data_IF_783120558621
#
_entry.id   IF_783120558621
#
_cell.length_a   1.000
_cell.length_b   1.000
_cell.length_c   1.000
_cell.angle_alpha   90.00
_cell.angle_beta   90.00
_cell.angle_gamma   90.00
#
_symmetry.space_group_name_H-M   'P 1'
#
loop_
_entity.id
_entity.type
_entity.pdbx_description
1 polymer ?
#
# COMPACT_ATOMS: atom_id res chain seq x y z
N UNK A 1 -23.35 -0.75 75.77
CA UNK A 1 -24.26 0.27 75.56
C UNK A 1 -24.90 -0.31 74.64
N UNK A 2 -26.46 -0.10 73.94
CA UNK A 2 -27.78 -0.28 73.22
C UNK A 2 -26.90 -1.16 71.83
N UNK A 3 -27.57 -1.90 71.55
CA UNK A 3 -27.99 -2.56 69.76
C UNK A 3 -28.62 -2.06 69.34
N UNK A 4 -29.14 -1.54 67.73
CA UNK A 4 -29.66 -2.20 66.52
C UNK A 4 -29.14 -1.21 65.25
N UNK A 5 -29.37 -2.11 64.48
CA UNK A 5 -30.62 -2.59 63.65
C UNK A 5 -30.92 -2.07 62.52
N UNK A 6 -30.88 -2.05 61.24
CA UNK A 6 -31.67 -2.46 59.76
C UNK A 6 -32.59 -0.92 59.47
N UNK A 7 -32.26 -0.61 58.63
CA UNK A 7 -33.34 -0.02 57.02
C UNK A 7 -34.61 0.31 57.82
N UNK A 8 -34.60 1.17 56.69
CA UNK A 8 -36.13 1.19 55.38
C UNK A 8 -36.75 2.63 55.57
N UNK A 9 -36.67 3.16 54.06
CA UNK A 9 -38.17 3.50 53.11
C UNK A 9 -37.37 4.68 52.65
N UNK A 10 -37.40 4.78 51.10
CA UNK A 10 -38.89 4.85 50.08
C UNK A 10 -39.11 6.65 50.02
N UNK A 11 -38.52 6.61 48.51
CA UNK A 11 -38.59 8.16 48.39
C UNK A 11 -38.73 8.01 46.30
N UNK A 12 -39.87 7.82 45.99
CA UNK A 12 -40.77 8.67 44.79
C UNK A 12 -40.23 8.61 43.66
N UNK A 13 -40.29 8.03 42.46
CA UNK A 13 -40.68 8.52 41.17
C UNK A 13 -40.41 9.27 40.30
N UNK A 14 -39.54 8.96 39.52
CA UNK A 14 -39.42 9.21 37.99
C UNK A 14 -39.95 8.25 36.56
N UNK A 15 -41.09 8.13 36.19
CA UNK A 15 -40.90 6.85 34.86
C UNK A 15 -40.33 8.14 34.11
N UNK A 16 -38.92 7.69 33.46
CA UNK A 16 -37.92 7.68 32.41
C UNK A 16 -38.94 6.77 31.67
N UNK A 17 -40.04 7.57 30.75
CA UNK A 17 -40.55 7.01 29.02
C UNK A 17 -39.40 7.48 27.95
N UNK A 18 -38.47 6.89 28.45
CA UNK A 18 -37.29 6.55 27.72
C UNK A 18 -37.35 6.59 26.03
N UNK A 19 -38.49 7.63 25.44
CA UNK A 19 -39.06 7.74 23.85
C UNK A 19 -37.78 7.21 23.33
N UNK A 20 -38.15 5.82 22.09
CA UNK A 20 -37.31 5.54 21.11
C UNK A 20 -37.15 6.31 20.30
N UNK A 21 -36.55 7.51 20.44
CA UNK A 21 -36.22 8.05 19.24
C UNK A 21 -35.77 7.41 18.12
N UNK A 22 -36.59 6.58 17.19
CA UNK A 22 -36.31 6.20 15.84
C UNK A 22 -34.94 6.69 15.64
N UNK A 23 -33.57 6.18 15.62
CA UNK A 23 -32.47 5.95 14.57
C UNK A 23 -33.07 5.55 13.18
N UNK A 24 -33.11 6.01 11.98
CA UNK A 24 -33.67 5.57 10.79
C UNK A 24 -32.82 3.88 10.69
N UNK A 25 -33.92 3.29 10.70
CA UNK A 25 -33.76 1.49 10.52
C UNK A 25 -32.16 1.83 9.64
N UNK A 26 -31.20 1.47 10.25
CA UNK A 26 -30.06 1.28 9.33
C UNK A 26 -30.21 0.27 8.13
N UNK A 27 -30.05 0.64 6.82
CA UNK A 27 -30.73 -0.40 6.19
C UNK A 27 -29.60 -1.12 5.49
N UNK A 28 -29.74 -2.07 6.32
CA UNK A 28 -28.83 -3.58 6.30
C UNK A 28 -28.87 -4.48 5.03
N UNK A 29 -28.16 -4.81 4.50
CA UNK A 29 -27.98 -5.63 3.46
C UNK A 29 -27.51 -4.51 1.78
N UNK A 30 -26.89 -5.81 1.22
CA UNK A 30 -26.40 -5.47 -0.24
C UNK A 30 -28.28 -5.99 -0.38
N UNK A 31 -28.68 -5.22 -1.66
CA UNK A 31 -30.05 -4.97 -2.42
C UNK A 31 -29.57 -6.62 -3.81
N UNK A 32 -30.62 -7.20 -3.91
CA UNK A 32 -30.48 -8.00 -5.03
C UNK A 32 -30.13 -7.20 -6.37
N UNK A 33 -29.39 -8.11 -7.39
CA UNK A 33 -29.39 -7.52 -8.32
C UNK A 33 -30.30 -7.58 -9.42
N UNK A 34 -30.62 -6.50 -10.43
CA UNK A 34 -31.79 -6.78 -11.10
C UNK A 34 -30.54 -7.15 -12.45
N UNK A 35 -31.82 -7.19 -13.67
CA UNK A 35 -31.34 -7.49 -14.80
C UNK A 35 -29.65 -6.58 -15.73
N UNK A 36 -29.98 -5.32 -15.52
CA UNK A 36 -29.57 -4.45 -15.86
C UNK A 36 -27.62 -4.40 -14.93
N UNK A 37 -27.58 -4.49 -13.54
CA UNK A 37 -27.22 -4.64 -12.85
C UNK A 37 -26.34 -6.18 -13.27
N UNK A 38 -26.75 -7.12 -13.15
CA UNK A 38 -26.27 -8.55 -13.64
C UNK A 38 -25.30 -7.91 -15.19
N UNK A 39 -25.92 -7.13 -16.03
CA UNK A 39 -25.56 -7.29 -17.26
C UNK A 39 -24.09 -6.07 -17.16
N UNK A 40 -24.14 -4.90 -16.36
CA UNK A 40 -23.08 -4.55 -15.86
C UNK A 40 -21.84 -5.17 -15.30
N UNK A 41 -22.10 -6.03 -14.14
CA UNK A 41 -21.30 -7.13 -13.34
C UNK A 41 -20.81 -8.34 -14.53
N UNK A 42 -21.31 -8.76 -15.29
CA UNK A 42 -20.96 -9.70 -16.36
C UNK A 42 -19.57 -8.57 -17.50
N UNK A 43 -19.86 -7.31 -17.79
CA UNK A 43 -18.63 -6.66 -18.43
C UNK A 43 -17.71 -6.53 -17.47
N UNK A 44 -17.55 -6.59 -16.20
CA UNK A 44 -16.18 -6.78 -15.32
C UNK A 44 -15.79 -8.09 -15.35
N UNK A 45 -16.60 -8.82 -15.19
CA UNK A 45 -16.07 -11.02 -14.87
C UNK A 45 -15.97 -11.61 -16.35
N UNK A 46 -16.53 -11.33 -17.55
CA UNK A 46 -16.31 -12.14 -18.75
C UNK A 46 -15.02 -11.98 -18.49
N UNK A 47 -14.06 -11.35 -18.99
CA UNK A 47 -12.59 -11.20 -19.55
C UNK A 47 -11.88 -10.59 -17.69
N UNK A 48 -11.28 -11.55 -17.08
CA UNK A 48 -10.83 -11.87 -15.94
C UNK A 48 -9.32 -12.03 -16.20
N UNK A 49 -7.94 -11.12 -16.03
CA UNK A 49 -6.70 -11.70 -15.67
C UNK A 49 -6.32 -11.65 -14.67
N UNK A 50 -5.13 -13.05 -14.41
CA UNK A 50 -3.87 -13.07 -13.26
C UNK A 50 -3.37 -11.55 -12.85
N UNK A 51 -3.37 -11.56 -11.46
CA UNK A 51 -2.61 -10.58 -11.42
C UNK A 51 -1.61 -10.64 -9.86
N UNK A 52 -0.60 -10.57 -10.20
CA UNK A 52 0.34 -10.53 -8.96
C UNK A 52 0.53 -9.73 -8.28
N UNK A 53 0.39 -9.08 -6.99
CA UNK A 53 1.04 -8.42 -5.95
C UNK A 53 1.38 -8.97 -4.73
N UNK A 54 2.64 -8.34 -5.16
CA UNK A 54 4.03 -8.71 -3.24
C UNK A 54 3.84 -10.30 -3.59
N UNK A 55 3.34 -10.76 -2.60
CA UNK A 55 3.86 -12.33 -2.29
C UNK A 55 2.37 -13.15 -2.50
N UNK A 56 0.92 -12.83 -3.22
CA UNK A 56 -0.19 -12.73 -3.29
C UNK A 56 -0.11 -12.46 -5.07
N UNK A 57 -1.54 -13.34 -5.23
CA UNK A 57 -2.33 -13.19 -6.05
C UNK A 57 -3.86 -12.93 -6.35
N UNK A 58 -4.09 -12.02 -7.68
CA UNK A 58 -5.70 -12.60 -7.74
C UNK A 58 -6.28 -12.37 -9.08
N UNK A 59 -7.42 -12.70 -9.27
CA UNK A 59 -8.36 -12.19 -10.41
C UNK A 59 -8.87 -10.81 -10.53
N UNK A 60 -8.32 -10.17 -11.82
CA UNK A 60 -8.95 -8.51 -11.92
C UNK A 60 -9.52 -8.34 -13.25
N UNK A 61 -10.52 -8.16 -13.35
CA UNK A 61 -10.97 -7.62 -14.48
C UNK A 61 -9.88 -6.32 -15.35
N UNK A 62 -10.20 -7.07 -16.76
CA UNK A 62 -8.95 -6.31 -18.11
C UNK A 62 -9.03 -5.39 -17.60
N UNK A 63 -10.55 -4.28 -17.66
CA UNK A 63 -10.77 -3.16 -17.85
C UNK A 63 -9.74 -2.31 -16.50
N UNK A 64 -9.83 -3.08 -15.64
CA UNK A 64 -8.99 -2.21 -14.34
C UNK A 64 -7.08 -2.43 -13.96
N UNK A 65 -7.21 -1.22 -14.74
CA UNK A 65 -5.77 -1.13 -14.90
C UNK A 65 -4.42 -0.70 -14.17
N UNK A 66 -3.33 -1.56 -14.13
CA UNK A 66 -2.56 -0.77 -13.22
C UNK A 66 -2.15 0.84 -13.15
N UNK A 67 -2.75 1.91 -12.04
CA UNK A 67 -2.39 3.24 -12.01
C UNK A 67 -1.36 3.79 -11.68
N UNK A 68 -1.28 2.92 -9.84
CA UNK A 68 -0.02 3.58 -9.43
C UNK A 68 0.76 1.85 -8.92
N UNK A 69 1.90 1.91 -8.63
CA UNK A 69 3.12 0.78 -7.53
C UNK A 69 4.12 1.47 -6.57
N UNK A 70 4.03 0.64 -5.43
CA UNK A 70 4.86 1.00 -4.46
C UNK A 70 5.60 0.00 -3.98
N UNK A 71 6.79 -0.19 -4.26
CA UNK A 71 7.68 -1.16 -2.66
C UNK A 71 8.32 -0.56 -2.13
N UNK A 72 8.63 -0.92 -1.18
CA UNK A 72 9.22 -0.54 -0.26
C UNK A 72 10.42 -1.91 0.72
N UNK A 73 11.61 -1.59 0.49
CA UNK A 73 12.00 -3.24 1.53
C UNK A 73 13.12 -2.51 2.41
N UNK A 74 12.96 -2.96 3.50
CA UNK A 74 14.26 -2.31 4.46
C UNK A 74 14.41 -0.82 4.13
N UNK A 75 13.41 -0.26 4.52
CA UNK A 75 13.87 1.62 4.03
C UNK A 75 14.30 1.91 2.86
N UNK A 76 14.62 0.94 1.58
CA UNK A 76 14.58 1.01 -0.06
C UNK A 76 13.69 0.90 -0.74
N UNK A 77 13.37 2.18 -1.59
CA UNK A 77 12.39 2.29 -2.07
C UNK A 77 12.87 1.76 -3.56
N UNK A 78 11.87 0.91 -4.03
CA UNK A 78 12.28 0.37 -5.60
C UNK A 78 11.17 0.76 -6.83
N UNK A 79 11.36 1.15 -7.38
CA UNK A 79 10.74 1.06 -8.58
C UNK A 79 11.26 0.83 -10.08
N UNK A 80 10.38 0.32 -11.16
CA UNK A 80 10.25 -0.19 -12.15
C UNK A 80 9.54 0.68 -12.87
N UNK A 81 10.23 1.10 -14.41
CA UNK A 81 9.49 1.79 -15.78
C UNK A 81 10.19 1.15 -16.65
N UNK A 82 8.59 0.56 -17.82
CA UNK A 82 9.30 -0.03 -18.94
C UNK A 82 10.04 1.62 -19.74
N UNK A 83 11.33 1.22 -20.73
CA UNK A 83 11.82 2.32 -21.75
C UNK A 83 12.87 1.22 -22.36
N UNK A 84 13.07 1.91 -23.56
CA UNK A 84 14.39 1.77 -24.44
C UNK A 84 15.64 1.36 -23.72
N UNK A 85 16.64 0.91 -24.30
CA UNK A 85 17.73 1.16 -23.87
C UNK A 85 18.44 2.12 -24.22
N UNK A 86 17.83 3.22 -25.52
CA UNK A 86 18.59 3.91 -25.59
C UNK A 86 17.76 5.45 -24.58
N UNK A 87 16.67 5.15 -24.14
CA UNK A 87 15.85 5.94 -23.32
C UNK A 87 16.58 5.97 -22.12
N UNK A 88 17.14 4.70 -21.18
CA UNK A 88 18.06 4.32 -20.08
C UNK A 88 19.18 5.44 -20.46
N UNK A 89 19.87 5.24 -21.30
CA UNK A 89 21.37 5.63 -21.25
C UNK A 89 21.51 7.47 -21.54
N UNK A 90 20.49 7.96 -21.89
CA UNK A 90 19.71 9.35 -22.00
C UNK A 90 19.27 9.33 -20.49
N UNK A 91 18.80 8.78 -20.30
CA UNK A 91 17.82 9.11 -18.96
C UNK A 91 19.58 9.06 -17.58
N UNK A 92 20.42 8.08 -17.90
CA UNK A 92 21.53 7.92 -16.96
C UNK A 92 22.49 9.11 -17.12
N UNK A 93 22.90 9.52 -18.34
CA UNK A 93 23.43 10.60 -18.88
C UNK A 93 22.44 12.06 -18.17
N UNK A 94 21.72 12.11 -18.59
CA UNK A 94 20.82 13.23 -17.99
C UNK A 94 21.22 13.58 -16.55
N UNK A 95 20.49 12.16 -15.42
CA UNK A 95 20.53 12.31 -14.51
C UNK A 95 22.25 12.79 -13.64
N UNK A 96 22.91 12.19 -14.31
CA UNK A 96 24.30 12.43 -14.03
C UNK A 96 24.37 13.80 -14.16
N UNK A 97 24.28 14.61 -15.32
CA UNK A 97 24.92 15.76 -15.48
C UNK A 97 23.79 16.99 -14.72
N UNK A 98 22.83 16.48 -13.95
CA UNK A 98 21.95 17.13 -13.17
C UNK A 98 22.59 17.26 -11.24
N UNK A 99 22.92 16.20 -11.54
CA UNK A 99 23.68 15.87 -9.94
C UNK A 99 24.89 16.77 -10.35
N UNK A 100 25.89 16.36 -10.40
CA UNK A 100 27.03 17.58 -11.31
C UNK A 100 26.49 18.77 -10.92
N UNK A 101 25.66 19.17 -11.62
CA UNK A 101 25.29 20.72 -12.13
C UNK A 101 24.87 21.28 -10.48
N UNK A 102 24.11 20.23 -9.92
CA UNK A 102 23.51 20.56 -8.44
C UNK A 102 24.75 20.89 -7.45
N UNK A 103 24.44 22.10 -7.02
CA UNK A 103 25.10 22.99 -5.83
C UNK A 103 24.21 22.33 -4.03
N UNK A 104 25.07 21.99 -3.11
CA UNK A 104 24.59 22.00 -1.98
C UNK A 104 24.08 23.53 -1.42
N UNK A 105 23.06 24.02 -0.25
CA UNK A 105 23.39 25.20 -0.11
C UNK A 105 23.99 25.90 0.28
N UNK A 106 25.32 25.04 1.32
CA UNK A 106 26.49 25.56 1.93
C UNK A 106 27.38 24.95 1.24
N UNK A 107 28.40 25.55 0.71
CA UNK A 107 29.60 25.23 0.01
C UNK A 107 30.99 24.03 0.69
N UNK A 108 30.77 24.46 1.60
CA UNK A 108 31.21 23.47 2.55
C UNK A 108 30.75 21.92 2.47
N UNK A 109 29.80 22.02 1.77
CA UNK A 109 29.06 20.55 1.32
C UNK A 109 28.77 19.67 0.04
N UNK A 110 29.91 20.89 -0.73
CA UNK A 110 30.24 20.29 -1.95
C UNK A 110 31.04 19.74 -2.35
N UNK A 111 31.15 18.59 -3.44
CA UNK A 111 29.86 18.61 -4.32
C UNK A 111 29.04 18.00 -3.89
N UNK A 112 27.86 17.90 -4.98
CA UNK A 112 26.38 17.59 -4.43
C UNK A 112 26.29 15.93 -4.94
N UNK A 113 27.14 15.55 -5.92
CA UNK A 113 27.19 14.34 -6.40
C UNK A 113 28.87 13.84 -5.67
N UNK A 114 28.56 13.33 -5.45
CA UNK A 114 30.04 12.57 -4.40
C UNK A 114 30.73 11.20 -5.22
N UNK A 115 30.16 10.28 -5.79
CA UNK A 115 30.63 9.58 -6.08
C UNK A 115 29.54 8.60 -6.85
N UNK A 116 30.45 8.19 -8.47
CA UNK A 116 29.02 7.51 -9.53
C UNK A 116 30.04 6.16 -9.35
N UNK A 117 29.71 4.90 -8.67
CA UNK A 117 29.67 3.70 -8.37
C UNK A 117 28.96 3.13 -9.59
N UNK A 118 30.38 2.13 -10.73
CA UNK A 118 29.83 1.19 -11.47
C UNK A 118 29.96 -0.10 -11.23
N UNK A 119 29.08 -1.32 -11.78
CA UNK A 119 29.25 -2.53 -11.42
C UNK A 119 29.76 -3.14 -12.61
N UNK A 120 30.70 -4.32 -12.57
CA UNK A 120 30.75 -5.32 -12.98
C UNK A 120 29.17 -6.29 -13.39
N UNK A 121 28.50 -5.88 -12.91
CA UNK A 121 26.67 -6.64 -13.10
C UNK A 121 25.89 -5.67 -13.82
N UNK A 122 26.54 -4.52 -14.02
CA UNK A 122 25.73 -3.57 -15.48
C UNK A 122 24.46 -2.58 -14.86
N UNK A 123 24.53 -2.25 -13.23
CA UNK A 123 23.90 -1.56 -13.00
C UNK A 123 25.10 -0.30 -12.17
N UNK A 124 24.79 1.22 -12.42
CA UNK A 124 25.14 2.17 -11.82
C UNK A 124 24.10 2.67 -11.00
N UNK A 125 25.21 3.33 -9.54
CA UNK A 125 24.74 4.08 -8.24
C UNK A 125 25.39 5.42 -7.69
N UNK A 126 24.88 6.91 -7.84
CA UNK A 126 24.92 7.50 -7.89
C UNK A 126 24.91 8.12 -6.30
N UNK A 127 26.42 8.47 -5.32
CA UNK A 127 25.99 8.68 -4.00
C UNK A 127 25.69 10.16 -3.83
N UNK A 128 25.13 10.55 -3.54
CA UNK A 128 24.99 12.47 -3.78
C UNK A 128 24.17 12.47 -2.41
N UNK A 129 24.34 13.91 -1.70
CA UNK A 129 23.61 14.55 -0.83
C UNK A 129 22.04 14.20 -0.65
N UNK A 130 21.35 14.42 0.38
CA UNK A 130 20.00 14.06 0.73
C UNK A 130 19.37 14.89 0.00
N UNK A 131 19.49 16.57 -0.20
CA UNK A 131 18.67 17.52 -0.11
C UNK A 131 20.18 18.67 -0.59
N UNK A 132 19.60 19.73 -1.15
CA UNK A 132 20.34 21.18 -1.18
C UNK A 132 20.76 21.48 0.62
N UNK A 133 19.51 21.50 1.24
CA UNK A 133 20.05 21.87 2.55
C UNK A 133 20.56 20.93 3.83
N UNK A 134 20.70 19.57 3.30
CA UNK A 134 20.96 18.62 4.08
C UNK A 134 22.74 18.66 4.01
N UNK A 135 23.44 18.23 5.39
CA UNK A 135 24.99 18.04 5.26
C UNK A 135 25.65 17.24 4.37
N UNK A 136 26.48 16.89 4.39
CA UNK A 136 27.15 16.19 3.19
C UNK A 136 27.36 14.82 3.96
N UNK A 137 27.19 14.19 5.27
CA UNK A 137 26.54 13.28 5.70
C UNK A 137 25.42 12.56 5.09
N UNK A 138 24.82 13.44 5.39
CA UNK A 138 23.36 12.94 4.76
C UNK A 138 23.42 12.71 3.55
N UNK A 139 23.29 10.95 2.79
CA UNK A 139 23.24 10.41 1.63
C UNK A 139 22.09 10.16 1.20
N UNK A 140 22.14 10.14 0.04
CA UNK A 140 21.38 8.94 -0.78
C UNK A 140 21.77 7.79 -2.12
N UNK A 141 21.39 7.22 -1.77
CA UNK A 141 22.44 6.06 -2.85
C UNK A 141 21.37 5.56 -3.24
N UNK A 142 21.67 6.15 -4.97
CA UNK A 142 20.38 6.18 -6.19
C UNK A 142 20.87 5.22 -7.39
N UNK A 143 20.70 4.02 -7.14
CA UNK A 143 20.80 2.56 -7.92
C UNK A 143 20.02 2.34 -9.44
N UNK A 144 20.59 2.52 -10.27
CA UNK A 144 19.60 2.19 -11.47
C UNK A 144 20.29 0.88 -11.66
N UNK A 145 19.23 0.30 -12.60
CA UNK A 145 19.53 -1.05 -13.78
C UNK A 145 18.41 -1.50 -14.88
N UNK A 146 19.35 -1.62 -15.98
CA UNK A 146 18.30 -1.88 -16.71
C UNK A 146 18.31 -3.45 -17.64
N UNK A 147 17.14 -4.46 -17.69
CA UNK A 147 16.71 -5.67 -17.85
C UNK A 147 15.45 -5.36 -18.68
N UNK A 148 15.86 -6.29 -19.84
CA UNK A 148 14.41 -7.02 -20.42
C UNK A 148 13.01 -5.63 -21.00
N UNK A 149 13.90 -4.24 -21.41
CA UNK A 149 13.24 -3.21 -21.28
C UNK A 149 12.78 -2.35 -20.35
N UNK A 150 13.37 -2.78 -19.02
CA UNK A 150 12.95 -1.99 -17.73
C UNK A 150 13.90 -1.33 -17.25
N UNK A 151 13.96 -0.41 -16.79
CA UNK A 151 14.61 0.27 -16.24
C UNK A 151 13.74 0.52 -14.32
N UNK A 152 15.04 -0.28 -13.80
CA UNK A 152 14.94 -0.04 -11.99
C UNK A 152 15.39 0.96 -11.31
N UNK A 153 15.19 1.20 -10.13
CA UNK A 153 15.51 1.99 -9.28
C UNK A 153 15.24 1.80 -7.95
N UNK A 154 16.53 2.04 -7.15
CA UNK A 154 16.44 1.89 -5.99
C UNK A 154 16.84 2.74 -5.47
N UNK A 155 16.21 3.74 -4.49
CA UNK A 155 16.72 4.59 -3.38
C UNK A 155 16.73 4.46 -2.21
N UNK A 156 17.79 4.61 -1.34
CA UNK A 156 18.05 4.69 -0.08
C UNK A 156 19.10 5.29 1.00
N UNK A 157 18.23 5.88 1.74
CA UNK A 157 19.15 6.74 2.33
C UNK A 157 20.46 5.92 2.99
N UNK A 158 21.79 7.29 3.58
CA UNK A 158 23.07 6.65 4.08
C UNK A 158 23.36 7.55 5.19
N UNK A 159 23.96 7.22 6.11
CA UNK A 159 24.96 8.07 6.75
C UNK A 159 26.45 7.79 6.37
N UNK A 160 27.26 8.62 6.10
CA UNK A 160 28.42 8.77 6.39
C UNK A 160 29.28 9.88 6.77
N UNK A 161 29.59 9.63 8.29
CA UNK A 161 30.64 10.41 8.82
C UNK A 161 32.20 10.10 8.88
N UNK A 162 32.26 9.64 7.75
CA UNK A 162 33.91 9.26 7.97
C UNK A 162 35.31 10.43 7.65
N UNK A 163 34.45 11.97 6.79
CA UNK A 163 35.23 13.19 7.39
C UNK A 163 35.46 13.52 8.85
N UNK A 164 36.51 13.98 8.90
CA UNK A 164 36.71 14.47 10.41
C UNK A 164 36.07 15.69 10.96
N UNK A 165 35.50 16.10 10.09
CA UNK A 165 34.47 17.37 10.46
C UNK A 165 33.29 16.62 11.63
N UNK A 166 32.76 15.53 11.26
CA UNK A 166 32.12 14.87 11.79
C UNK A 166 32.86 14.32 12.85
N UNK A 167 33.48 14.30 13.77
CA UNK A 167 34.40 13.16 14.54
C UNK A 167 33.52 13.60 15.98
N UNK A 168 32.70 14.44 16.09
CA UNK A 168 31.53 14.83 17.63
C UNK A 168 31.00 13.95 17.04
N UNK A 169 29.88 14.15 15.70
CA UNK A 169 28.75 13.24 15.38
C UNK A 169 29.08 11.72 16.05
N UNK A 170 30.16 11.50 15.72
CA UNK A 170 30.15 9.97 15.76
C UNK A 170 29.75 9.57 17.37
N UNK A 171 29.93 10.19 18.37
CA UNK A 171 29.09 9.79 20.02
C UNK A 171 27.97 9.49 19.84
N UNK A 172 26.70 9.90 18.73
CA UNK A 172 25.88 10.15 18.64
C UNK A 172 24.85 9.05 17.63
N UNK A 173 25.96 8.81 16.60
CA UNK A 173 25.53 8.47 15.26
C UNK A 173 26.44 7.61 14.68
N UNK A 174 26.30 6.51 14.02
CA UNK A 174 26.92 5.67 13.21
C UNK A 174 26.90 6.27 12.18
N UNK A 175 27.96 5.70 10.74
CA UNK A 175 28.12 5.34 9.81
C UNK A 175 27.28 4.18 9.11
N UNK A 176 26.68 4.39 7.81
CA UNK A 176 25.78 2.72 7.54
C UNK A 176 25.83 2.36 5.98
N UNK A 177 26.58 4.12 5.66
CA UNK A 177 26.66 3.95 3.87
C UNK A 177 27.11 2.82 3.59
N UNK A 178 28.55 2.35 4.03
CA UNK A 178 29.07 0.91 3.33
C UNK A 178 27.93 -0.02 3.59
N UNK A 179 27.58 -0.25 4.36
CA UNK A 179 26.36 -1.61 4.51
C UNK A 179 25.17 -1.42 3.48
N UNK A 180 24.78 -0.01 3.94
CA UNK A 180 23.37 0.10 2.70
C UNK A 180 23.81 0.52 1.61
N UNK A 181 24.97 0.48 0.26
CA UNK A 181 24.98 0.32 -0.49
C UNK A 181 25.38 -1.19 -0.54
N UNK A 182 25.96 -2.17 0.06
CA UNK A 182 25.66 -3.39 0.09
C UNK A 182 24.27 -3.79 -0.32
N UNK A 183 23.40 -3.17 0.86
CA UNK A 183 22.09 -3.48 0.60
C UNK A 183 21.12 -3.03 -0.85
N UNK A 184 21.92 -1.77 -1.71
CA UNK A 184 21.33 -1.42 -2.78
C UNK A 184 21.77 -2.54 -3.47
N UNK A 185 23.13 -2.61 -3.74
CA UNK A 185 23.81 -3.62 -4.70
C UNK A 185 22.83 -5.23 -4.66
N UNK A 186 22.47 -5.53 -3.49
CA UNK A 186 21.97 -6.54 -3.81
C UNK A 186 20.41 -6.70 -4.01
N UNK A 187 19.47 -5.77 -4.25
CA UNK A 187 18.47 -5.58 -4.15
C UNK A 187 18.58 -5.54 -6.13
N UNK A 188 19.88 -4.76 -6.38
CA UNK A 188 19.01 -4.38 -7.75
C UNK A 188 19.65 -5.59 -8.77
N UNK A 189 20.62 -6.47 -8.23
CA UNK A 189 20.78 -7.42 -8.71
C UNK A 189 19.79 -8.86 -8.73
N UNK A 190 18.91 -8.80 -7.84
CA UNK A 190 17.61 -9.38 -7.32
C UNK A 190 16.28 -8.84 -8.67
N UNK A 191 16.81 -7.35 -8.79
CA UNK A 191 15.26 -7.64 -9.78
C UNK A 191 15.17 -7.70 -11.39
N UNK A 192 14.10 -8.01 -11.87
CA UNK A 192 13.82 -8.71 -12.78
C UNK A 192 12.37 -7.60 -13.27
N UNK A 193 12.14 -7.82 -15.11
CA UNK A 193 11.29 -7.38 -15.28
C UNK A 193 10.20 -8.69 -15.30
N UNK A 194 9.04 -8.05 -15.32
CA UNK A 194 7.93 -9.03 -15.37
C UNK A 194 6.71 -8.49 -15.89
N UNK A 195 5.91 -8.92 -16.88
CA UNK A 195 4.76 -8.88 -17.51
C UNK A 195 3.43 -8.79 -16.39
N UNK A 196 2.19 -8.22 -16.84
CA UNK A 196 1.62 -7.57 -15.92
C UNK A 196 0.50 -8.79 -15.51
N UNK A 197 0.31 -9.81 -16.41
CA UNK A 197 -0.18 -11.01 -16.13
C UNK A 197 0.47 -12.16 -15.71
N UNK A 198 1.88 -12.08 -15.36
CA UNK A 198 2.78 -12.98 -15.54
C UNK A 198 2.89 -13.74 -13.85
N UNK A 199 2.21 -14.44 -13.59
CA UNK A 199 2.51 -15.18 -11.51
C UNK A 199 3.81 -15.54 -11.53
N UNK A 200 5.01 -15.19 -10.88
CA UNK A 200 6.42 -16.16 -11.06
C UNK A 200 6.12 -16.68 -10.02
N UNK A 201 6.85 -18.14 -10.35
CA UNK A 201 6.90 -19.62 -9.22
C UNK A 201 7.56 -19.93 -8.34
N UNK A 202 8.44 -18.89 -8.16
CA UNK A 202 9.79 -18.68 -7.37
C UNK A 202 9.55 -17.10 -6.05
N UNK A 203 10.14 -17.98 -5.26
CA UNK A 203 10.29 -16.63 -3.92
C UNK A 203 10.69 -14.90 -4.25
N UNK A 204 9.63 -14.24 -3.82
CA UNK A 204 9.98 -13.07 -4.19
C UNK A 204 8.35 -12.03 -4.14
N UNK A 205 8.80 -10.54 -4.31
CA UNK A 205 7.44 -9.80 -4.41
C UNK A 205 7.44 -8.73 -6.17
N UNK A 206 6.30 -9.54 -6.12
CA UNK A 206 5.69 -8.64 -7.45
C UNK A 206 5.14 -7.24 -6.85
N UNK A 207 5.43 -6.78 -8.42
CA UNK A 207 5.19 -4.61 -8.26
C UNK A 207 5.26 -4.74 -9.51
N UNK A 208 4.82 -3.37 -9.68
CA UNK A 208 4.34 -2.76 -11.29
C UNK A 208 5.54 -2.66 -12.14
N UNK A 209 5.27 -3.72 -13.22
CA UNK A 209 6.38 -3.97 -14.11
C UNK A 209 7.44 -4.57 -13.88
N UNK A 210 7.51 -5.38 -12.49
CA UNK A 210 8.60 -6.02 -12.00
C UNK A 210 8.50 -6.94 -10.68
N UNK A 211 9.31 -7.74 -10.73
CA UNK A 211 9.51 -8.86 -9.57
C UNK A 211 11.23 -8.34 -9.04
N UNK A 212 11.24 -8.55 -7.59
CA UNK A 212 12.22 -8.53 -7.01
C UNK A 212 12.50 -10.03 -5.89
N UNK A 213 13.61 -10.66 -6.52
CA UNK A 213 13.37 -12.43 -5.82
C UNK A 213 14.06 -11.99 -4.83
N UNK A 214 13.66 -13.77 -3.92
CA UNK A 214 14.04 -13.61 -2.40
C UNK A 214 13.15 -13.95 -1.80
N UNK A 215 13.49 -14.55 -0.39
CA UNK A 215 12.61 -15.67 0.22
C UNK A 215 11.96 -14.46 1.39
N UNK A 216 10.79 -14.77 2.21
CA UNK A 216 10.32 -13.91 3.39
C UNK A 216 11.71 -14.00 4.16
N UNK A 217 12.17 -15.23 4.48
CA UNK A 217 13.11 -15.16 5.72
C UNK A 217 14.41 -14.85 5.34
N UNK A 218 14.93 -14.59 3.74
CA UNK A 218 16.14 -14.22 3.35
C UNK A 218 16.05 -12.83 3.91
N UNK A 219 17.37 -12.59 4.56
CA UNK A 219 18.26 -11.16 5.24
C UNK A 219 18.72 -11.05 3.88
N UNK A 220 18.74 -9.20 3.79
CA UNK A 220 19.14 -8.58 2.79
C UNK A 220 20.35 -8.48 3.96
N UNK A 221 21.69 -8.19 3.13
CA UNK A 221 23.38 -7.82 3.32
C UNK A 221 22.73 -6.86 3.74
N UNK A 222 23.41 -6.20 4.64
CA UNK A 222 23.77 -4.61 4.58
C UNK A 222 22.31 -3.63 5.16
N UNK A 223 21.37 -4.13 5.17
CA UNK A 223 19.60 -3.92 5.76
C UNK A 223 20.26 -3.75 7.63
N UNK A 224 19.32 -2.48 7.90
CA UNK A 224 19.54 -1.91 9.14
C UNK A 224 19.41 -3.25 10.17
N UNK A 225 17.82 -3.80 9.74
CA UNK A 225 17.28 -4.98 10.33
C UNK A 225 17.10 -6.24 9.93
N UNK A 226 17.67 -7.69 10.78
CA UNK A 226 17.87 -8.91 10.24
C UNK A 226 16.92 -9.63 9.96
N UNK A 227 15.52 -9.20 9.60
CA UNK A 227 14.56 -9.41 8.45
C UNK A 227 13.70 -8.67 7.34
N UNK A 228 13.14 -9.09 6.73
CA UNK A 228 12.80 -8.30 5.68
C UNK A 228 11.49 -7.62 6.21
N UNK A 229 11.59 -6.15 6.22
CA UNK A 229 10.54 -5.37 6.09
C UNK A 229 9.92 -5.15 4.75
N UNK A 230 8.70 -5.38 4.56
CA UNK A 230 8.68 -5.67 3.16
C UNK A 230 6.95 -4.33 3.39
N UNK A 231 6.80 -3.45 2.37
CA UNK A 231 5.96 -2.60 2.00
C UNK A 231 5.11 -2.26 0.97
N UNK A 232 4.26 -3.05 -0.18
CA UNK A 232 3.34 -3.07 -1.32
C UNK A 232 2.15 -2.19 -1.10
N UNK A 233 1.94 -1.47 -1.90
CA UNK A 233 0.63 -0.46 -2.69
C UNK A 233 0.55 -1.04 -3.75
N UNK A 234 -0.55 -1.35 -4.57
CA UNK A 234 -0.88 -1.17 -5.94
C UNK A 234 -2.41 -0.61 -5.79
N UNK A 235 -2.72 -0.14 -7.13
CA UNK A 235 -3.58 0.63 -7.18
C UNK A 235 -4.11 0.20 -8.28
N UNK A 236 -5.69 0.15 -8.89
CA UNK A 236 -6.12 -0.69 -9.71
C UNK A 236 -6.76 0.92 -10.19
N UNK A 237 -7.43 1.72 -11.34
CA UNK A 237 -8.30 2.14 -11.63
C UNK A 237 -9.25 1.13 -13.08
N UNK A 238 -10.67 2.00 -13.11
CA UNK A 238 -11.05 1.36 -14.07
C UNK A 238 -10.39 2.21 -15.71
N UNK A 239 -10.57 1.64 -16.87
CA UNK A 239 -10.42 2.15 -17.53
C UNK A 239 -11.21 3.43 -18.51
N UNK A 240 -12.61 3.28 -18.21
CA UNK A 240 -13.97 3.42 -18.39
C UNK A 240 -14.30 4.40 -17.19
N UNK A 241 -14.32 4.09 -16.50
CA UNK A 241 -15.14 5.14 -14.80
C UNK A 241 -13.92 5.07 -14.07
N UNK A 242 -13.01 6.47 -14.22
CA UNK A 242 -12.09 6.48 -13.04
C UNK A 242 -12.28 6.93 -11.98
N UNK A 243 -13.62 7.21 -11.59
CA UNK A 243 -14.12 6.78 -10.11
C UNK A 243 -14.33 5.67 -9.49
N UNK A 244 -13.69 4.44 -10.15
CA UNK A 244 -13.82 3.10 -9.40
C UNK A 244 -12.23 2.78 -9.62
N UNK A 245 -12.44 2.53 -8.34
CA UNK A 245 -10.59 2.03 -8.22
C UNK A 245 -10.45 0.99 -6.97
N UNK A 246 -9.54 0.20 -7.02
CA UNK A 246 -9.06 -0.95 -6.36
C UNK A 246 -7.56 -0.48 -5.89
N UNK A 247 -7.61 -0.95 -4.42
CA UNK A 247 -5.85 -0.57 -3.69
C UNK A 247 -5.71 -2.05 -2.72
N UNK A 248 -4.43 -2.40 -3.03
CA UNK A 248 -4.38 -3.75 -2.81
C UNK A 248 -2.88 -3.35 -1.99
N UNK A 249 -2.89 -3.22 -0.71
CA UNK A 249 -1.78 -2.81 0.75
C UNK A 249 -1.24 -3.94 1.21
N UNK A 250 -0.15 -4.50 1.29
CA UNK A 250 0.40 -5.76 2.32
C UNK A 250 1.69 -4.81 2.98
N UNK A 251 1.63 -5.19 4.17
CA UNK A 251 2.97 -5.22 5.16
C UNK A 251 3.16 -5.95 6.42
N UNK A 252 4.41 -6.19 6.19
CA UNK A 252 5.17 -7.28 7.30
C UNK A 252 5.46 -6.54 8.32
N UNK A 253 5.26 -5.43 9.21
CA UNK A 253 5.49 -5.12 9.89
C UNK A 253 4.25 -4.51 10.48
N UNK A 254 3.24 -3.99 10.05
CA UNK A 254 1.52 -4.29 10.72
C UNK A 254 1.44 -5.30 11.86
N UNK A 255 1.22 -5.50 12.94
CA UNK A 255 0.54 -6.12 14.00
C UNK A 255 -0.90 -5.57 14.71
N UNK A 256 -1.98 -4.89 14.16
CA UNK A 256 -2.22 -4.37 15.05
C UNK A 256 -3.10 -5.04 16.36
N UNK A 257 -3.67 -4.07 17.35
CA UNK A 257 -4.11 -4.55 18.48
C UNK A 257 -4.96 -5.57 18.27
N UNK A 258 -6.47 -4.58 16.94
CA UNK A 258 -7.39 -4.60 16.93
C UNK A 258 -7.71 -5.36 15.59
N UNK A 259 -8.52 -6.31 15.60
CA UNK A 259 -9.22 -6.34 14.10
C UNK A 259 -10.14 -5.46 13.56
N UNK A 260 -10.10 -5.67 12.52
CA UNK A 260 -11.35 -4.34 11.03
C UNK A 260 -13.01 -4.12 12.27
N UNK A 261 -13.63 -5.43 12.54
CA UNK A 261 -14.76 -5.55 12.83
C UNK A 261 -14.94 -5.57 14.25
N UNK A 262 -13.70 -5.31 15.17
CA UNK A 262 -13.20 -4.55 16.98
C UNK A 262 -13.65 -3.08 16.58
N UNK A 263 -13.27 -2.66 15.51
CA UNK A 263 -12.69 -1.58 14.86
C UNK A 263 -14.23 -0.62 14.72
N UNK A 264 -15.29 -1.28 14.19
CA UNK A 264 -15.79 -0.95 13.28
C UNK A 264 -16.72 0.16 14.16
N UNK A 265 -17.05 0.08 15.35
CA UNK A 265 -18.11 0.87 15.96
C UNK A 265 -18.03 2.07 16.14
N UNK A 266 -16.30 2.45 16.26
CA UNK A 266 -15.46 3.94 16.34
C UNK A 266 -15.72 4.55 14.82
N UNK A 267 -16.01 3.72 13.60
CA UNK A 267 -15.58 3.92 12.03
C UNK A 267 -17.54 4.70 11.81
N UNK A 268 -18.28 3.32 12.59
CA UNK A 268 -20.02 4.06 12.05
C UNK A 268 -20.11 4.87 13.20
N UNK A 269 -19.52 4.92 14.39
CA UNK A 269 -20.29 6.80 15.10
C UNK A 269 -19.73 7.82 14.60
N UNK A 270 -18.63 7.83 13.72
CA UNK A 270 -18.56 8.64 12.88
C UNK A 270 -19.56 9.05 11.87
N UNK A 271 -19.79 7.68 11.18
CA UNK A 271 -19.98 8.13 9.89
C UNK A 271 -21.98 8.23 9.89
N UNK A 272 -22.49 8.13 10.72
CA UNK A 272 -23.55 8.24 11.72
C UNK A 272 -24.64 9.48 11.23
N UNK A 273 -23.77 10.52 10.74
CA UNK A 273 -24.03 11.93 10.67
C UNK A 273 -24.12 11.85 9.34
N UNK A 274 -23.67 11.51 8.24
CA UNK A 274 -23.34 11.22 6.82
C UNK A 274 -24.81 10.56 6.18
N UNK A 275 -25.52 11.50 5.54
CA UNK A 275 -27.03 11.23 5.05
C UNK A 275 -26.51 10.11 3.57
N UNK A 276 -25.76 9.68 3.35
CA UNK A 276 -25.20 9.07 2.59
C UNK A 276 -25.02 7.52 3.27
N UNK A 277 -24.51 7.40 4.40
CA UNK A 277 -23.89 6.02 5.13
C UNK A 277 -25.05 5.25 4.98
N UNK A 278 -24.45 3.68 4.62
CA UNK A 278 -25.29 2.71 4.96
C UNK A 278 -24.29 1.47 5.39
N UNK A 279 -24.63 0.30 5.67
CA UNK A 279 -23.79 -1.12 5.40
C UNK A 279 -24.38 -1.79 5.15
N UNK A 280 -23.33 -2.40 4.16
CA UNK A 280 -24.15 -3.31 3.16
C UNK A 280 -23.83 -4.76 3.78
N UNK A 281 -22.61 -5.06 3.82
CA UNK A 281 -22.36 -6.43 4.52
C UNK A 281 -20.58 -6.02 5.47
N UNK A 282 -20.75 -6.87 6.44
CA UNK A 282 -19.75 -6.93 7.22
C UNK A 282 -19.65 -8.54 7.87
N UNK A 283 -18.16 -9.25 8.29
CA UNK A 283 -18.03 -9.87 8.68
C UNK A 283 -16.77 -11.33 8.21
N UNK A 284 -16.42 -12.12 8.75
CA UNK A 284 -15.60 -12.97 8.75
C UNK A 284 -15.52 -13.45 6.88
N UNK A 285 -14.80 -13.30 6.51
CA UNK A 285 -14.38 -13.65 4.89
C UNK A 285 -13.25 -14.86 5.18
N UNK A 286 -13.93 -15.68 4.67
CA UNK A 286 -12.96 -17.32 4.08
C UNK A 286 -11.73 -16.63 2.99
N UNK A 287 -10.43 -17.17 2.80
CA UNK A 287 -9.54 -16.80 1.79
C UNK A 287 -8.65 -17.90 1.75
N UNK A 288 -8.42 -18.17 0.72
CA UNK A 288 -7.43 -19.62 0.80
C UNK A 288 -6.02 -19.17 0.75
N UNK A 289 -5.59 -19.81 1.62
CA UNK A 289 -4.38 -19.70 2.69
C UNK A 289 -4.18 -18.59 3.12
N UNK A 290 -5.54 -17.86 3.86
CA UNK A 290 -5.36 -16.65 4.65
C UNK A 290 -5.63 -17.32 5.96
N UNK A 291 -5.26 -17.08 7.38
CA UNK A 291 -5.86 -17.31 8.26
C UNK A 291 -6.69 -16.74 9.09
N UNK A 292 -6.59 -15.51 8.52
CA UNK A 292 -7.90 -14.70 9.38
C UNK A 292 -8.15 -13.79 8.30
N UNK A 293 -9.60 -12.89 7.74
CA UNK A 293 -9.68 -12.43 6.94
C UNK A 293 -11.20 -11.73 7.84
N UNK A 294 -11.37 -10.29 7.71
CA UNK A 294 -12.92 -9.80 8.04
C UNK A 294 -12.89 -8.31 6.57
N UNK A 295 -14.33 -8.08 6.58
CA UNK A 295 -14.88 -7.31 5.74
C UNK A 295 -15.59 -6.50 6.47
N UNK A 296 -15.67 -5.09 5.66
CA UNK A 296 -16.70 -4.17 6.33
C UNK A 296 -16.98 -3.35 4.76
N UNK A 297 -18.21 -3.33 4.30
CA UNK A 297 -19.01 -2.76 3.33
C UNK A 297 -19.82 -1.84 3.36
N UNK A 298 -19.61 -0.76 3.23
CA UNK A 298 -20.21 0.57 3.69
C UNK A 298 -20.24 1.58 2.17
N UNK A 299 -21.33 2.28 2.33
CA UNK A 299 -21.74 3.69 1.72
C UNK A 299 -21.04 4.84 2.67
N UNK A 300 -21.16 5.98 1.60
CA UNK A 300 -20.92 7.27 2.13
C UNK A 300 -20.80 8.30 1.31
N UNK A 301 -20.80 9.62 1.82
CA UNK A 301 -20.14 10.88 0.78
C UNK A 301 -18.96 11.20 0.81
N UNK A 302 -18.28 11.26 -0.28
CA UNK A 302 -17.10 11.41 -0.84
C UNK A 302 -16.46 12.77 -0.62
N UNK A 303 -15.62 12.47 -1.46
CA UNK A 303 -14.68 14.10 -1.82
C UNK A 303 -15.30 14.54 -2.59
N UNK A 304 -16.22 13.73 -3.93
CA UNK A 304 -16.70 14.57 -4.95
C UNK A 304 -17.73 14.85 -4.50
N UNK A 305 -18.74 14.65 -3.02
CA UNK A 305 -19.97 15.11 -2.65
C UNK A 305 -21.22 14.25 -3.25
N UNK A 306 -20.89 13.09 -3.64
CA UNK A 306 -21.62 12.43 -4.06
C UNK A 306 -21.36 10.79 -2.87
N UNK A 307 -22.65 10.14 -3.07
CA UNK A 307 -23.09 8.87 -2.39
C UNK A 307 -21.71 7.87 -3.02
N UNK A 308 -21.15 7.11 -2.66
CA UNK A 308 -20.00 6.38 -2.93
C UNK A 308 -19.77 4.98 -2.34
N UNK A 309 -18.83 3.74 -2.41
CA UNK A 309 -18.63 2.95 -1.50
C UNK A 309 -17.09 2.96 -1.05
N UNK A 310 -17.40 2.63 0.19
CA UNK A 310 -15.83 2.05 0.80
C UNK A 310 -16.04 0.77 1.37
N UNK A 311 -15.37 -0.10 0.60
CA UNK A 311 -15.33 -1.13 1.17
C UNK A 311 -14.32 -1.71 1.57
N UNK A 312 -13.49 -2.46 2.07
CA UNK A 312 -12.43 -3.18 2.62
C UNK A 312 -11.95 -4.44 3.55
N UNK A 313 -11.31 -5.74 3.05
CA UNK A 313 -11.41 -6.24 3.46
C UNK A 313 -9.46 -6.21 4.86
N UNK A 314 -9.59 -6.73 5.31
CA UNK A 314 -8.25 -6.71 6.81
C UNK A 314 -7.79 -7.92 6.63
N UNK A 315 -6.84 -8.43 6.65
CA UNK A 315 -6.24 -9.93 6.55
C UNK A 315 -4.91 -10.09 7.45
N UNK A 316 -4.75 -10.85 8.81
CA UNK A 316 -3.74 -10.91 9.27
C UNK A 316 -3.46 -9.65 10.74
N UNK A 317 -4.72 -9.10 10.50
CA UNK A 317 -4.10 -8.17 11.32
C UNK A 317 -3.25 -7.75 12.68
N UNK A 318 -3.69 -9.00 13.32
CA UNK A 318 -3.02 -9.10 14.62
C UNK A 318 -1.64 -9.69 14.92
N UNK A 319 -1.05 -10.51 13.41
CA UNK A 319 -0.39 -11.67 13.21
C UNK A 319 0.44 -11.25 11.66
N UNK A 320 0.52 -10.25 11.59
CA UNK A 320 1.72 -9.36 10.48
C UNK A 320 2.78 -9.69 10.62
N UNK A 321 3.64 -10.64 9.67
CA UNK A 321 4.91 -11.00 9.99
C UNK A 321 5.22 -10.94 8.21
N UNK A 322 6.60 -11.44 8.38
CA UNK A 322 7.09 -11.82 6.56
C UNK A 322 6.35 -12.63 5.73
N UNK A 323 6.06 -13.76 7.03
CA UNK A 323 5.10 -15.15 5.99
C UNK A 323 3.81 -14.68 6.59
N UNK A 324 2.97 -14.12 7.11
CA UNK A 324 1.92 -13.84 7.31
C UNK A 324 1.45 -12.25 7.32
N UNK A 325 2.05 -11.71 6.16
CA UNK A 325 1.78 -9.97 5.88
C UNK A 325 0.66 -9.50 6.29
N UNK A 326 0.61 -8.53 7.12
CA UNK A 326 -1.16 -7.17 6.88
C UNK A 326 -1.49 -7.80 5.48
N UNK A 327 -2.91 -7.79 5.27
CA UNK A 327 -3.45 -6.96 3.73
C UNK A 327 -4.62 -6.45 3.90
N UNK A 328 -4.38 -5.11 3.30
CA UNK A 328 -5.89 -4.34 3.35
C UNK A 328 -5.96 -4.42 1.73
N UNK A 329 -7.27 -4.53 1.21
CA UNK A 329 -7.87 -4.37 0.04
C UNK A 329 -9.03 -3.44 0.31
N UNK A 330 -9.07 -2.41 -0.51
CA UNK A 330 -9.99 -1.15 -0.69
C UNK A 330 -10.51 -1.27 -1.67
N UNK A 331 -11.89 -0.93 -2.32
CA UNK A 331 -12.80 -0.54 -3.67
C UNK A 331 -13.47 0.73 -2.65
N UNK A 332 -13.44 1.91 -3.30
CA UNK A 332 -13.85 2.89 -3.77
C UNK A 332 -14.54 3.29 -5.00
N UNK A 333 -15.34 3.80 -5.10
CA UNK A 333 -16.57 3.99 -6.15
C UNK A 333 -17.37 5.80 -5.72
N UNK A 334 -17.21 6.51 -7.14
CA UNK A 334 -17.46 7.94 -6.56
C UNK A 334 -16.38 9.25 -6.02
N UNK A 335 -15.28 8.43 -6.27
CA UNK A 335 -14.52 9.36 -5.74
C UNK A 335 -12.90 8.79 -6.88
N UNK A 336 -12.03 10.16 -7.06
CA UNK A 336 -11.32 9.65 -7.88
C UNK A 336 -9.65 9.70 -7.15
N UNK A 337 -9.13 8.65 -7.77
CA UNK A 337 -7.14 8.06 -6.51
C UNK A 337 -6.72 9.08 -6.87
N UNK A 338 -6.53 10.24 -8.01
CA UNK A 338 -5.06 11.09 -8.05
C UNK A 338 -5.70 12.29 -7.82
N UNK A 339 -5.05 13.26 -7.21
CA UNK A 339 -5.23 14.63 -7.28
C UNK A 339 -5.43 15.47 -8.83
N UNK A 340 -6.48 16.34 -9.21
CA UNK A 340 -6.30 17.04 -10.56
C UNK A 340 -7.56 17.84 -10.29
N UNK A 341 -7.46 18.03 -11.85
CA UNK A 341 -9.08 18.48 -12.74
C UNK A 341 -9.27 17.23 -12.74
N UNK A 342 -10.87 16.98 -12.54
CA UNK A 342 -11.51 15.68 -12.96
C UNK A 342 -12.94 16.19 -13.56
N UNK A 343 -13.47 15.43 -14.54
CA UNK A 343 -15.07 15.64 -14.56
C UNK A 343 -15.60 15.90 -13.69
N UNK A 344 -16.77 16.24 -13.31
CA UNK A 344 -17.85 16.41 -12.16
C UNK A 344 -18.58 14.74 -12.56
N UNK A 345 -19.08 14.29 -11.50
CA UNK A 345 -19.51 13.21 -11.30
C UNK A 345 -20.71 13.76 -10.29
N UNK A 346 -21.78 13.19 -10.94
CA UNK A 346 -23.63 13.42 -10.18
C UNK A 346 -23.60 12.55 -9.12
N UNK A 347 -23.00 11.09 -9.54
CA UNK A 347 -23.30 9.68 -8.98
C UNK A 347 -22.30 9.10 -9.13
N UNK A 348 -21.66 8.14 -7.96
CA UNK A 348 -21.23 6.88 -8.29
C UNK A 348 -21.31 6.11 -9.47
N UNK A 349 -20.47 5.68 -10.46
CA UNK A 349 -20.18 4.63 -11.75
C UNK A 349 -21.44 3.24 -11.38
N UNK A 350 -20.56 2.66 -10.10
CA UNK A 350 -21.56 1.41 -9.51
C UNK A 350 -22.54 1.56 -8.27
N UNK A 351 -23.96 0.83 -8.98
CA UNK A 351 -25.06 0.53 -7.60
C UNK A 351 -24.47 -0.06 -6.60
N UNK A 352 -25.14 -0.11 -5.70
CA UNK A 352 -24.11 -1.45 -3.91
C UNK A 352 -24.63 -2.79 -4.57
N UNK A 353 -25.53 -2.81 -5.82
CA UNK A 353 -25.90 -4.93 -5.76
C UNK A 353 -24.42 -4.26 -6.81
N UNK A 354 -24.00 -3.60 -7.56
CA UNK A 354 -22.93 -3.87 -8.35
C UNK A 354 -21.25 -3.83 -8.14
N UNK A 355 -20.88 -2.90 -7.01
CA UNK A 355 -20.17 -2.95 -6.44
C UNK A 355 -19.98 -3.70 -5.66
N UNK A 356 -21.03 -4.21 -4.95
CA UNK A 356 -20.78 -5.93 -3.76
C UNK A 356 -20.43 -6.85 -5.20
N UNK A 357 -21.00 -6.55 -6.31
CA UNK A 357 -20.86 -8.18 -7.04
C UNK A 357 -19.15 -7.62 -7.68
N UNK A 358 -18.79 -6.68 -8.06
CA UNK A 358 -17.42 -6.89 -8.41
C UNK A 358 -16.06 -6.66 -7.35
N UNK A 359 -16.38 -6.50 -6.02
CA UNK A 359 -16.61 -6.75 -4.62
C UNK A 359 -15.93 -8.21 -4.67
N UNK A 360 -16.55 -9.00 -4.67
CA UNK A 360 -16.86 -10.35 -4.22
C UNK A 360 -15.91 -11.01 -5.53
N UNK A 361 -16.42 -10.38 -7.06
CA UNK A 361 -15.95 -11.47 -8.06
C UNK A 361 -14.02 -10.93 -7.93
N UNK A 362 -13.59 -10.19 -7.75
CA UNK A 362 -12.13 -10.09 -7.41
C UNK A 362 -11.70 -10.58 -6.09
N UNK A 363 -12.00 -10.10 -4.88
CA UNK A 363 -11.52 -10.69 -3.11
C UNK A 363 -11.73 -11.91 -2.88
N UNK A 364 -12.57 -12.92 -3.69
CA UNK A 364 -12.89 -14.11 -3.08
C UNK A 364 -11.45 -15.27 -4.17
N UNK A 365 -11.02 -14.25 -4.63
CA UNK A 365 -9.48 -15.13 -5.44
C UNK A 365 -8.41 -14.71 -4.91
N UNK A 366 -8.45 -13.99 -4.09
CA UNK A 366 -7.38 -13.25 -3.14
C UNK A 366 -6.61 -14.52 -2.65
N UNK A 367 -5.07 -14.81 -2.83
CA UNK A 367 -4.71 -15.99 -2.14
C UNK A 367 -3.12 -15.65 -2.44
N UNK A 368 -2.37 -16.06 -1.28
CA UNK A 368 -0.90 -16.43 -1.31
C UNK A 368 -0.44 -16.91 -2.81
N UNK A 369 0.37 -16.29 -3.83
CA UNK A 369 1.09 -16.93 -4.54
C UNK A 369 2.07 -17.93 -4.38
N UNK A 370 1.78 -19.40 -5.49
CA UNK A 370 2.58 -20.88 -5.48
C UNK A 370 4.12 -20.48 -5.20
N UNK A 371 4.70 -20.87 -4.17
CA UNK A 371 6.41 -20.86 -3.95
C UNK A 371 6.18 -18.85 -3.68
N UNK A 372 5.47 -18.37 -3.53
CA UNK A 372 5.88 -17.14 -2.69
C UNK A 372 6.78 -16.40 -1.51
N UNK A 373 6.43 -17.00 -0.28
CA UNK A 373 7.30 -16.78 0.78
C UNK A 373 8.31 -17.25 0.08
#
# INVERSE_FOLDING_TARGET
MKTARLWVLAGIGVAIALLVLGYGAYERGIPTMNEQERQTLEGYTQTMRPVCVGRFQLQMPERMALSSSSLTVNDAKISARPMSRQMYDRFIGKRKNTLEAKKPDSEVYSPYLKRVIESSAGFIIFDRNESPGATDALRVLEGYKFEGFTMFSVELKATDLTDERYKADRAYMSSNKSERLKQVQHLLQRLHPRESDEIPERPGLCFGHGFLAGGADETIPGAALPYREESIGMTFVDNVHEDIYLNIYTNTTIAAETTLLERKPGVIALLSRDPNHSMLRDGKVDLQGIKQAEEVLTTGTTDEDVRGHYFNIEANSRIGSPETPYVDITLRTGEFVTDGTHPRIDQASLTDAEAAGLWDAVTRTFQPRPNAF
#
